data_IF_458647115241
#
_entry.id   IF_458647115241
#
_cell.length_a   1.000
_cell.length_b   1.000
_cell.length_c   1.000
_cell.angle_alpha   90.00
_cell.angle_beta   90.00
_cell.angle_gamma   90.00
#
_symmetry.space_group_name_H-M   'P 1'
#
loop_
_entity.id
_entity.type
_entity.pdbx_description
1 polymer ?
#
# COMPACT_ATOMS: atom_id res chain seq x y z
N UNK A 1 -14.66 11.79 -12.41
CA UNK A 1 -13.32 10.88 -11.67
C UNK A 1 -12.94 11.85 -10.53
N UNK A 2 -12.55 11.54 -9.62
CA UNK A 2 -11.83 12.15 -8.27
C UNK A 2 -10.27 12.58 -8.99
N UNK A 3 -9.49 13.71 -8.82
CA UNK A 3 -8.18 14.10 -9.34
C UNK A 3 -7.40 13.26 -8.26
N UNK A 4 -6.23 11.74 -8.64
CA UNK A 4 -5.37 11.15 -8.36
C UNK A 4 -4.86 11.86 -6.89
N UNK A 5 -4.36 13.39 -7.38
CA UNK A 5 -4.18 14.01 -5.99
C UNK A 5 -4.82 14.37 -5.11
N UNK A 6 -6.65 14.35 -5.39
CA UNK A 6 -7.38 14.30 -4.41
C UNK A 6 -7.52 13.16 -3.73
N UNK A 7 -7.28 11.64 -4.09
CA UNK A 7 -8.01 10.96 -3.55
C UNK A 7 -6.29 10.36 -2.30
N UNK A 8 -4.94 10.91 -2.82
CA UNK A 8 -3.99 10.88 -2.41
C UNK A 8 -4.22 11.70 -0.41
N UNK A 9 -4.26 12.56 -0.89
CA UNK A 9 -4.48 13.58 0.11
C UNK A 9 -5.38 13.29 1.22
N UNK A 10 -6.52 12.27 0.58
CA UNK A 10 -7.87 11.82 1.67
C UNK A 10 -7.27 10.61 2.07
N UNK A 11 -6.61 9.66 1.51
CA UNK A 11 -5.79 8.54 2.32
C UNK A 11 -4.96 8.77 3.10
N UNK A 12 -4.22 10.17 2.96
CA UNK A 12 -3.20 10.85 3.80
C UNK A 12 -3.76 11.46 5.08
N UNK A 13 -5.19 12.19 4.94
CA UNK A 13 -6.18 12.39 6.06
C UNK A 13 -6.81 11.52 6.69
N UNK A 14 -6.61 10.12 6.13
CA UNK A 14 -7.50 9.51 6.76
C UNK A 14 -9.01 9.48 6.63
N UNK A 15 -9.28 10.32 5.52
CA UNK A 15 -10.98 10.67 5.25
C UNK A 15 -11.14 10.07 3.91
N UNK A 16 -10.70 8.90 3.68
CA UNK A 16 -10.99 7.67 3.13
C UNK A 16 -11.46 6.71 3.44
N UNK A 17 -12.47 5.98 2.87
CA UNK A 17 -13.00 4.46 2.93
C UNK A 17 -11.53 3.90 2.39
N UNK A 18 -10.92 2.73 3.31
CA UNK A 18 -10.37 1.99 3.07
C UNK A 18 -10.67 0.19 3.29
N UNK A 19 -11.28 -0.80 2.17
CA UNK A 19 -11.74 -2.01 2.22
C UNK A 19 -10.23 -2.63 2.27
N UNK A 20 -10.09 -3.23 3.05
CA UNK A 20 -8.88 -4.16 3.50
C UNK A 20 -9.21 -5.68 2.66
N UNK A 21 -8.29 -5.68 1.70
CA UNK A 21 -8.33 -7.03 1.14
C UNK A 21 -7.19 -7.84 1.07
N UNK A 22 -6.11 -7.48 1.62
CA UNK A 22 -4.92 -8.22 1.56
C UNK A 22 -4.21 -7.87 2.95
N UNK A 23 -3.60 -8.34 3.69
CA UNK A 23 -3.43 -8.62 4.92
C UNK A 23 -1.98 -9.61 5.48
N UNK A 24 -0.64 -9.42 4.95
CA UNK A 24 0.35 -10.76 4.60
C UNK A 24 1.87 -10.04 5.57
N UNK A 25 2.26 -10.90 6.63
CA UNK A 25 3.64 -11.04 6.56
C UNK A 25 4.08 -11.95 5.74
N UNK A 26 5.30 -10.82 4.88
CA UNK A 26 6.28 -12.04 4.39
C UNK A 26 7.71 -11.57 4.89
N UNK A 27 8.82 -12.53 4.68
CA UNK A 27 10.25 -12.61 4.68
C UNK A 27 10.79 -11.41 3.32
N UNK A 28 11.40 -10.61 3.72
CA UNK A 28 11.56 -9.79 2.70
C UNK A 28 11.65 -9.68 1.41
N UNK A 29 10.82 -9.76 0.80
CA UNK A 29 10.79 -9.76 -0.93
C UNK A 29 10.30 -8.59 -1.64
N UNK A 30 10.05 -8.28 -3.28
CA UNK A 30 9.46 -7.35 -3.81
C UNK A 30 8.18 -7.74 -3.58
N UNK A 31 6.95 -6.54 -3.54
CA UNK A 31 5.48 -6.43 -3.53
C UNK A 31 4.74 -7.59 -4.52
N UNK A 32 5.01 -8.83 -4.32
CA UNK A 32 4.36 -9.46 -5.24
C UNK A 32 3.04 -9.03 -5.82
N UNK A 33 2.09 -9.02 -4.67
CA UNK A 33 0.49 -8.64 -5.16
C UNK A 33 0.43 -7.70 -6.34
N UNK A 34 0.95 -6.78 -7.05
CA UNK A 34 0.97 -5.50 -7.62
C UNK A 34 1.88 -6.29 -8.84
N UNK A 35 2.74 -6.81 -8.81
CA UNK A 35 3.83 -6.80 -9.92
C UNK A 35 3.21 -8.06 -11.60
N UNK A 36 1.64 -8.49 -10.86
CA UNK A 36 1.58 -9.73 -12.12
C UNK A 36 -0.01 -9.33 -12.41
N UNK A 37 -0.44 -8.65 -11.74
CA UNK A 37 -2.30 -8.32 -12.16
C UNK A 37 -2.87 -7.26 -12.59
N UNK A 38 -2.57 -6.63 -13.62
CA UNK A 38 -3.05 -5.46 -14.08
C UNK A 38 -2.78 -3.78 -13.95
N UNK A 39 -2.47 -3.77 -12.88
CA UNK A 39 -2.36 -2.89 -11.87
C UNK A 39 -1.43 -1.73 -12.42
N UNK A 40 -2.31 -0.87 -13.02
CA UNK A 40 -1.04 0.67 -13.18
C UNK A 40 -0.41 1.27 -12.36
N UNK A 41 0.35 1.23 -11.47
CA UNK A 41 0.85 2.51 -10.61
C UNK A 41 0.61 3.90 -11.06
N UNK A 42 -0.21 4.70 -10.42
CA UNK A 42 -0.29 5.51 -10.48
C UNK A 42 0.18 7.09 -10.01
N UNK A 43 0.74 6.73 -8.30
CA UNK A 43 1.79 7.58 -7.70
C UNK A 43 2.35 6.37 -6.53
N UNK A 44 3.75 7.41 -6.56
CA UNK A 44 4.29 6.44 -5.04
C UNK A 44 4.27 8.05 -3.71
N UNK A 45 4.07 7.60 -2.70
CA UNK A 45 4.13 8.70 -1.44
C UNK A 45 4.52 8.19 -0.20
N UNK A 46 5.65 6.91 -0.39
CA UNK A 46 6.93 6.25 0.59
C UNK A 46 7.19 7.54 1.36
N UNK A 47 7.77 6.88 2.75
CA UNK A 47 8.41 7.43 3.34
C UNK A 47 9.90 6.73 3.89
N UNK A 48 10.11 6.76 5.13
CA UNK A 48 11.65 5.96 5.17
C UNK A 48 10.88 4.47 5.93
N UNK A 49 9.92 4.92 6.25
CA UNK A 49 9.40 3.51 7.22
C UNK A 49 8.01 2.68 7.09
N UNK A 50 7.56 3.31 5.59
CA UNK A 50 6.52 2.69 4.84
C UNK A 50 6.68 3.23 3.22
N UNK A 51 7.06 1.89 2.39
CA UNK A 51 6.13 2.14 0.65
C UNK A 51 4.96 2.18 1.00
N UNK A 52 4.34 2.99 0.12
CA UNK A 52 2.77 3.90 -0.25
C UNK A 52 2.74 3.96 -1.19
N UNK A 53 1.75 3.43 -1.93
CA UNK A 53 1.46 4.00 -3.57
C UNK A 53 0.12 3.48 -3.51
N UNK A 54 -1.02 4.34 -4.51
CA UNK A 54 -2.32 4.01 -5.55
C UNK A 54 -1.91 3.44 -6.70
N UNK A 55 -2.89 2.65 -6.96
CA UNK A 55 -2.81 1.97 -7.86
C UNK A 55 -4.16 2.00 -8.64
N UNK A 56 -4.72 1.72 -10.13
CA UNK A 56 -5.77 1.46 -10.50
C UNK A 56 -5.87 -0.01 -11.29
N UNK A 57 -6.46 -0.20 -11.12
CA UNK A 57 -7.14 -1.70 -12.26
C UNK A 57 -8.57 -1.47 -12.06
N UNK A 58 -9.12 -2.17 -13.39
CA UNK A 58 -10.21 -2.34 -13.73
C UNK A 58 -11.37 -0.96 -13.23
N UNK A 59 -10.95 0.27 -13.47
CA UNK A 59 -11.82 1.36 -12.88
C UNK A 59 -11.82 1.30 -11.53
N UNK A 60 -11.25 0.60 -10.71
CA UNK A 60 -11.27 0.79 -9.52
C UNK A 60 -9.58 1.40 -9.15
N UNK A 61 -9.64 2.07 -7.83
CA UNK A 61 -8.24 2.27 -6.64
C UNK A 61 -7.78 1.33 -6.18
N UNK A 62 -6.57 1.26 -5.77
CA UNK A 62 -6.02 0.49 -4.75
C UNK A 62 -4.88 1.39 -4.35
N UNK A 63 -4.46 0.73 -2.86
CA UNK A 63 -3.57 1.86 -1.77
C UNK A 63 -2.69 0.22 -1.66
N UNK A 64 -1.64 0.42 -1.63
CA UNK A 64 -0.69 -0.56 -1.27
C UNK A 64 0.09 0.25 0.23
N UNK A 65 0.13 -0.08 1.07
CA UNK A 65 1.24 -0.16 2.04
C UNK A 65 1.63 -1.38 2.55
N UNK A 66 2.99 -1.01 2.95
CA UNK A 66 4.35 -1.82 3.31
C UNK A 66 5.01 -1.18 4.30
N UNK A 67 4.77 -1.97 5.60
CA UNK A 67 5.76 -1.55 6.73
C UNK A 67 7.16 -2.36 6.31
N UNK A 68 8.08 -1.52 6.40
CA UNK A 68 9.76 -2.60 6.18
C UNK A 68 10.01 -2.73 7.85
N UNK A 69 10.74 -3.42 8.05
CA UNK A 69 11.37 -4.19 8.97
C UNK A 69 10.64 -3.87 9.80
N UNK A 70 9.14 -4.88 10.13
CA UNK A 70 8.51 -4.69 11.01
C UNK A 70 8.25 -5.51 12.37
N UNK A 71 9.52 -6.48 12.18
CA UNK A 71 10.16 -6.83 13.35
C UNK A 71 11.36 -6.04 14.45
N UNK A 72 11.44 -5.28 13.83
CA UNK A 72 13.02 -4.68 14.10
C UNK A 72 13.06 -3.95 15.65
N UNK A 73 11.53 -3.63 16.13
CA UNK A 73 11.10 -3.20 17.54
C UNK A 73 10.92 -4.38 18.57
N UNK A 74 10.69 -5.30 18.37
CA UNK A 74 10.84 -6.86 18.72
C UNK A 74 11.78 -7.17 19.00
N UNK A 75 12.55 -7.50 17.71
CA UNK A 75 13.63 -8.57 17.88
C UNK A 75 14.94 -7.69 17.24
N UNK A 76 15.16 -6.68 17.28
CA UNK A 76 16.43 -5.81 16.57
C UNK A 76 16.48 -6.59 15.32
N UNK A 77 15.95 -7.25 14.40
CA UNK A 77 16.40 -7.50 13.09
C UNK A 77 15.03 -6.80 11.94
N UNK A 78 15.83 -7.16 10.87
CA UNK A 78 14.56 -6.71 9.54
C UNK A 78 14.67 -7.60 8.71
N UNK A 79 13.78 -8.45 9.29
CA UNK A 79 13.88 -9.88 8.46
C UNK A 79 11.94 -9.68 8.04
N UNK A 80 11.25 -9.15 8.58
CA UNK A 80 9.99 -8.96 8.29
C UNK A 80 9.75 -8.06 7.65
N UNK A 81 8.48 -8.23 6.57
CA UNK A 81 7.34 -6.65 6.33
C UNK A 81 6.38 -7.52 6.31
N UNK A 82 5.29 -6.12 6.19
CA UNK A 82 3.96 -6.29 6.34
C UNK A 82 3.64 -5.45 5.25
N UNK A 83 2.60 -5.85 4.63
CA UNK A 83 1.82 -5.72 3.32
C UNK A 83 0.79 -5.76 3.45
N UNK A 84 0.07 -4.94 3.05
CA UNK A 84 -1.50 -4.45 3.14
C UNK A 84 -1.95 -4.06 1.56
N UNK A 85 -3.02 -4.61 1.33
CA UNK A 85 -3.43 -4.08 0.26
C UNK A 85 -4.99 -3.61 0.35
N UNK A 86 -5.69 -2.43 -0.02
CA UNK A 86 -6.78 -2.05 0.18
C UNK A 86 -7.08 -1.33 -1.08
N UNK A 87 -9.20 -1.23 -1.17
CA UNK A 87 -9.59 -1.04 -2.39
C UNK A 87 -10.36 0.50 -2.19
N UNK A 88 -10.15 1.57 -2.51
CA UNK A 88 -10.10 3.01 -2.16
C UNK A 88 -12.18 3.07 -2.31
N UNK A 89 -12.27 3.08 -1.78
CA UNK A 89 -14.03 3.55 -1.91
C UNK A 89 -14.30 5.34 -2.24
N UNK A 90 -14.35 5.49 -3.71
CA UNK A 90 -14.36 7.32 -4.01
C UNK A 90 -15.74 7.17 -4.28
#
# INVERSE_FOLDING_TARGET
MKNVNEIVELIKSGKVNLELIDDRVTNQKKLEMVDGSGFEKLCEFSDEEYFKALYKKDEKYFYAERQYCADNAFTGSCELQYDKLYEVEV
#
